data_IF_451947219740
#
_entry.id   IF_451947219740
#
_cell.length_a   1.000
_cell.length_b   1.000
_cell.length_c   1.000
_cell.angle_alpha   90.00
_cell.angle_beta   90.00
_cell.angle_gamma   90.00
#
_symmetry.space_group_name_H-M   'P 1'
#
loop_
_entity.id
_entity.type
_entity.pdbx_description
1 polymer ?
#
# COMPACT_ATOMS: atom_id res chain seq x y z
N UNK A 1 3.00 8.52 -17.46
CA UNK A 1 1.71 9.15 -16.14
C UNK A 1 2.64 9.58 -15.18
N UNK A 2 3.49 9.61 -14.73
CA UNK A 2 4.64 10.42 -13.98
C UNK A 2 5.00 12.23 -14.48
N UNK A 3 5.28 11.87 -15.68
CA UNK A 3 5.88 13.01 -16.75
C UNK A 3 4.53 13.85 -17.09
N UNK A 4 3.25 13.40 -16.81
CA UNK A 4 1.53 13.72 -17.38
C UNK A 4 1.20 14.50 -16.54
N UNK A 5 1.45 14.20 -14.73
CA UNK A 5 0.74 15.15 -13.97
C UNK A 5 1.77 16.10 -12.93
N UNK A 6 3.63 15.30 -13.36
CA UNK A 6 4.24 16.19 -12.61
C UNK A 6 4.04 17.93 -12.39
N UNK A 7 3.34 18.42 -13.77
CA UNK A 7 3.62 20.32 -14.07
C UNK A 7 1.92 20.49 -13.17
N UNK A 8 1.22 19.85 -12.09
CA UNK A 8 0.21 20.03 -11.65
C UNK A 8 0.27 19.76 -9.93
N UNK A 9 1.38 19.19 -10.09
CA UNK A 9 1.83 18.92 -8.41
C UNK A 9 2.36 20.21 -7.91
N UNK A 10 1.68 20.64 -6.75
CA UNK A 10 2.75 21.86 -6.17
C UNK A 10 2.51 21.44 -4.73
N UNK A 11 3.67 22.43 -4.03
CA UNK A 11 3.15 22.52 -2.15
C UNK A 11 2.23 22.61 -1.49
N UNK A 12 0.64 22.78 -2.74
CA UNK A 12 -0.39 23.14 -2.08
C UNK A 12 -1.61 22.08 -2.58
N UNK A 13 -0.81 21.42 -3.47
CA UNK A 13 -1.56 19.97 -4.04
C UNK A 13 -1.09 18.29 -2.97
N UNK A 14 -2.62 17.50 -2.21
CA UNK A 14 -2.29 16.89 -1.74
C UNK A 14 -3.33 16.21 -2.90
N UNK A 15 -1.86 14.74 -2.87
CA UNK A 15 -2.02 13.16 -3.59
C UNK A 15 -2.82 12.43 -2.79
N UNK A 16 -3.81 12.08 -3.51
CA UNK A 16 -4.45 11.04 -2.98
C UNK A 16 -4.14 9.61 -3.93
N UNK A 17 -3.71 8.43 -3.49
CA UNK A 17 -4.18 7.20 -3.83
C UNK A 17 -4.60 6.78 -3.46
N UNK A 18 -5.91 6.34 -4.49
CA UNK A 18 -6.89 4.94 -3.99
C UNK A 18 -6.89 3.66 -3.96
N UNK A 19 -6.77 2.84 -2.98
CA UNK A 19 -6.29 1.75 -3.18
C UNK A 19 -6.85 0.76 -2.13
N UNK A 20 -7.48 -0.35 -2.41
CA UNK A 20 -7.56 -1.94 -1.41
C UNK A 20 -6.33 -2.08 -1.44
N UNK A 21 -5.89 -3.19 -0.79
CA UNK A 21 -4.75 -4.27 0.14
C UNK A 21 -5.23 -5.66 -1.07
N UNK A 22 -4.92 -6.41 -0.17
CA UNK A 22 -5.23 -7.92 -0.60
C UNK A 22 -6.91 -7.99 -0.50
N UNK A 23 -7.45 -8.73 -1.84
CA UNK A 23 -8.89 -9.21 -1.78
C UNK A 23 -8.49 -10.80 -1.90
N UNK A 24 -8.44 -11.38 -0.27
CA UNK A 24 -8.08 -12.91 0.16
C UNK A 24 -9.92 -13.47 -0.14
N UNK A 25 -9.52 -15.14 -0.80
CA UNK A 25 -10.27 -16.10 -0.43
C UNK A 25 -10.57 -16.52 -1.82
N UNK A 26 -11.58 -17.54 -2.09
CA UNK A 26 -12.21 -17.93 -2.99
C UNK A 26 -12.69 -17.63 -3.76
N UNK A 27 -13.88 -16.53 -3.52
CA UNK A 27 -14.36 -15.51 -4.22
C UNK A 27 -13.45 -14.75 -5.39
N UNK A 28 -12.17 -14.23 -4.62
CA UNK A 28 -11.49 -13.25 -5.38
C UNK A 28 -10.14 -14.26 -6.01
N UNK A 29 -10.39 -15.65 -6.31
CA UNK A 29 -9.16 -16.35 -6.92
C UNK A 29 -7.63 -16.48 -6.35
N UNK A 30 -7.27 -15.76 -4.93
CA UNK A 30 -6.58 -15.97 -4.16
C UNK A 30 -6.41 -16.23 -2.85
N UNK A 31 -5.94 -17.52 -2.67
CA UNK A 31 -5.71 -17.70 -1.31
C UNK A 31 -4.56 -18.64 -0.79
N UNK A 32 -3.39 -17.89 -1.39
CA UNK A 32 -2.39 -18.44 -0.83
C UNK A 32 -1.69 -19.16 0.60
N UNK A 33 -2.43 -19.13 1.43
CA UNK A 33 -2.45 -20.00 2.40
C UNK A 33 -4.19 -20.15 3.15
N UNK A 34 -4.58 -21.11 4.15
CA UNK A 34 -4.93 -21.49 4.52
C UNK A 34 -5.37 -21.74 6.43
N UNK A 35 -4.22 -21.73 6.57
CA UNK A 35 -4.00 -21.78 8.15
C UNK A 35 -3.69 -20.19 8.72
N UNK A 36 -4.13 -19.81 9.96
CA UNK A 36 -3.46 -18.61 10.87
C UNK A 36 -3.79 -17.88 9.56
N UNK A 37 -5.04 -17.43 9.17
CA UNK A 37 -5.36 -16.32 7.95
C UNK A 37 -5.08 -15.18 7.87
N UNK A 38 -5.61 -14.67 9.08
CA UNK A 38 -5.43 -13.18 10.07
C UNK A 38 -3.84 -12.79 9.86
N UNK A 39 -3.20 -13.48 10.37
CA UNK A 39 -1.85 -13.51 11.16
C UNK A 39 -0.97 -12.93 9.58
N UNK A 40 -1.46 -14.05 8.59
CA UNK A 40 -0.26 -14.55 7.34
C UNK A 40 -0.90 -13.28 6.43
N UNK A 41 -2.10 -12.99 6.25
CA UNK A 41 -2.96 -12.09 6.17
C UNK A 41 -2.16 -10.53 6.07
N UNK A 42 -2.27 -10.28 7.41
CA UNK A 42 -1.36 -9.27 7.84
C UNK A 42 0.25 -8.90 7.74
N UNK A 43 1.02 -10.03 7.39
CA UNK A 43 2.43 -10.64 7.24
C UNK A 43 2.24 -10.49 5.70
N UNK A 44 1.53 -10.71 4.59
CA UNK A 44 1.49 -10.37 3.61
C UNK A 44 1.66 -9.16 3.11
N UNK A 45 0.34 -8.35 3.81
CA UNK A 45 0.12 -7.20 3.75
C UNK A 45 1.21 -5.84 4.30
N UNK A 46 1.81 -6.26 5.14
CA UNK A 46 2.80 -5.54 5.48
C UNK A 46 4.16 -5.84 4.93
N UNK A 47 4.08 -6.71 4.01
CA UNK A 47 5.53 -6.68 3.68
C UNK A 47 5.44 -5.58 2.06
N UNK A 48 4.34 -5.89 1.72
CA UNK A 48 3.97 -4.69 0.55
C UNK A 48 4.68 -3.24 1.74
N UNK A 49 3.70 -2.98 2.18
CA UNK A 49 4.26 -1.99 3.16
C UNK A 49 5.34 -1.33 3.40
N UNK A 50 6.07 -2.31 3.98
CA UNK A 50 7.39 -2.19 4.18
C UNK A 50 8.13 -1.81 2.76
N UNK A 51 8.04 -2.06 1.71
CA UNK A 51 8.95 -1.59 0.45
C UNK A 51 7.95 -0.01 0.11
N UNK A 52 6.86 0.04 0.61
CA UNK A 52 6.10 1.05 0.06
C UNK A 52 6.68 2.40 1.01
N UNK A 53 7.03 1.81 2.14
CA UNK A 53 7.38 3.16 3.37
C UNK A 53 8.62 3.36 2.92
N UNK A 54 9.70 2.46 2.82
CA UNK A 54 11.07 2.97 2.19
C UNK A 54 11.01 3.26 0.51
N UNK A 55 10.08 3.99 -0.11
CA UNK A 55 10.04 3.99 -1.33
C UNK A 55 10.80 3.17 -1.99
N UNK A 56 11.07 2.06 -1.79
CA UNK A 56 11.31 1.52 -2.80
C UNK A 56 10.31 0.63 -3.67
N UNK A 57 10.13 1.03 -4.77
CA UNK A 57 9.53 1.03 -6.43
C UNK A 57 9.40 -0.53 -6.73
N UNK A 58 10.56 -0.38 -6.38
CA UNK A 58 11.69 -2.65 -7.50
C UNK A 58 10.95 -3.17 -6.48
N UNK A 59 11.22 -2.93 -5.38
CA UNK A 59 10.91 -3.95 -4.55
C UNK A 59 9.60 -4.34 -4.09
N UNK A 60 8.68 -3.17 -4.09
CA UNK A 60 7.18 -2.79 -4.36
C UNK A 60 6.67 -4.18 -5.54
N UNK A 61 7.34 -3.63 -6.73
CA UNK A 61 6.65 -4.16 -8.26
C UNK A 61 7.61 -6.03 -7.78
N UNK A 62 8.18 -6.35 -7.14
CA UNK A 62 9.02 -7.30 -7.18
C UNK A 62 8.32 -8.44 -6.39
N UNK A 63 7.86 -7.43 -5.31
CA UNK A 63 6.71 -8.23 -3.88
C UNK A 63 5.77 -8.49 -4.35
N UNK A 64 4.74 -7.42 -5.55
CA UNK A 64 3.76 -8.04 -5.79
C UNK A 64 4.01 -9.12 -6.94
N UNK A 65 4.74 -9.02 -8.25
CA UNK A 65 5.12 -10.17 -8.97
C UNK A 65 5.61 -11.71 -8.42
N UNK A 66 5.94 -11.48 -6.62
CA UNK A 66 6.22 -12.68 -6.24
C UNK A 66 5.24 -13.29 -5.60
N UNK A 67 4.61 -12.68 -4.95
CA UNK A 67 3.15 -13.33 -4.12
C UNK A 67 1.88 -13.26 -4.87
N UNK A 68 1.95 -12.36 -5.94
CA UNK A 68 1.06 -12.13 -6.52
C UNK A 68 -0.04 -11.18 -5.82
N UNK A 69 -0.28 -11.16 -4.88
CA UNK A 69 -0.67 -10.05 -3.50
C UNK A 69 -1.78 -9.08 -4.93
N UNK A 70 -3.09 -8.94 -4.37
CA UNK A 70 -4.33 -8.50 -5.19
C UNK A 70 -4.82 -6.98 -4.61
N UNK A 71 -3.39 -6.07 -4.56
CA UNK A 71 -3.42 -5.07 -4.23
C UNK A 71 -4.17 -4.13 -5.62
N UNK A 72 -4.89 -3.43 -5.88
CA UNK A 72 -6.03 -3.01 -7.13
C UNK A 72 -5.29 -1.92 -7.43
N UNK A 73 -4.91 -0.97 -6.71
CA UNK A 73 -4.10 0.35 -6.95
C UNK A 73 -2.35 0.32 -6.76
N UNK A 74 -1.82 -1.08 -7.68
CA UNK A 74 -0.39 -1.00 -7.35
C UNK A 74 0.22 -0.20 -8.24
N UNK A 75 -0.50 0.58 -9.42
CA UNK A 75 -0.25 1.02 -10.38
C UNK A 75 0.01 2.54 -10.10
N UNK A 76 -1.36 2.89 -9.71
CA UNK A 76 -1.42 4.49 -8.84
C UNK A 76 0.01 4.63 -7.60
N UNK A 77 -0.42 3.62 -6.90
CA UNK A 77 1.35 3.42 -5.77
C UNK A 77 2.81 3.85 -6.21
N UNK A 78 2.62 2.85 -7.42
CA UNK A 78 4.09 2.62 -8.38
C UNK A 78 4.41 4.17 -8.80
N UNK A 79 3.38 5.10 -9.33
CA UNK A 79 3.46 6.13 -9.62
C UNK A 79 3.77 7.64 -9.07
N UNK A 80 3.10 6.70 -7.31
CA UNK A 80 3.47 7.79 -6.09
C UNK A 80 5.08 7.96 -5.36
N UNK A 81 5.31 6.88 -5.89
CA UNK A 81 6.74 6.34 -5.51
C UNK A 81 8.15 7.09 -6.22
N UNK A 82 7.37 7.13 -7.01
CA UNK A 82 8.03 8.04 -8.29
C UNK A 82 7.98 9.72 -8.19
N UNK A 83 6.75 9.56 -7.81
CA UNK A 83 6.45 11.28 -7.52
C UNK A 83 7.28 12.34 -6.51
N UNK A 84 7.41 10.70 -5.09
CA UNK A 84 7.92 11.37 -3.77
C UNK A 84 9.60 11.64 -3.86
N UNK A 85 9.42 12.88 -3.41
CA UNK A 85 10.63 13.65 -3.41
C UNK A 85 11.65 13.05 -2.11
N UNK A 86 13.09 12.69 -2.12
CA UNK A 86 14.30 11.69 -1.63
C UNK A 86 13.73 12.36 -0.29
N UNK A 87 13.32 13.13 0.34
CA UNK A 87 12.87 14.24 1.85
C UNK A 87 11.88 13.25 2.38
N UNK A 88 10.49 13.11 1.55
CA UNK A 88 9.18 12.64 2.36
C UNK A 88 9.41 11.32 2.89
N UNK A 89 8.61 11.50 4.51
CA UNK A 89 9.06 10.49 4.92
C UNK A 89 7.38 9.71 5.25
N UNK A 90 7.43 8.52 5.22
CA UNK A 90 5.79 7.53 5.17
C UNK A 90 5.71 6.80 6.41
N UNK A 91 4.50 7.11 6.77
CA UNK A 91 3.84 6.55 8.22
C UNK A 91 2.76 5.65 8.19
N UNK A 92 2.42 4.23 8.36
CA UNK A 92 1.39 3.50 8.85
C UNK A 92 0.68 4.39 9.45
N UNK A 93 -0.59 4.88 9.03
CA UNK A 93 -1.45 5.15 10.03
C UNK A 93 -2.75 4.33 10.90
N UNK A 94 -3.06 3.35 9.73
CA UNK A 94 -3.84 2.03 10.24
C UNK A 94 -4.08 0.99 9.26
N UNK A 95 -4.18 -0.03 9.73
CA UNK A 95 -4.73 -1.69 8.94
C UNK A 95 -5.54 -2.22 9.53
N UNK A 96 -6.24 -2.53 8.81
CA UNK A 96 -7.59 -3.25 9.33
C UNK A 96 -8.05 -4.12 8.09
N UNK A 97 -8.99 -5.58 8.34
CA UNK A 97 -9.45 -6.03 7.31
C UNK A 97 -10.75 -6.34 7.69
N UNK A 98 -11.60 -6.35 6.07
CA UNK A 98 -13.55 -6.80 6.53
C UNK A 98 -13.73 -7.61 7.24
N UNK A 99 -12.62 -8.74 7.39
CA UNK A 99 -12.89 -10.04 8.46
C UNK A 99 -12.23 -9.59 9.62
N UNK A 100 -11.99 -8.59 10.02
CA UNK A 100 -11.90 -7.79 11.83
C UNK A 100 -13.41 -7.97 12.02
N UNK A 101 -14.50 -7.26 11.32
CA UNK A 101 -15.48 -6.58 11.56
C UNK A 101 -16.51 -7.68 11.87
N UNK A 102 -16.48 -8.93 11.07
CA UNK A 102 -17.16 -10.13 11.63
C UNK A 102 -16.49 -11.15 12.32
N UNK A 103 -15.35 -11.71 12.17
CA UNK A 103 -14.78 -12.42 12.51
C UNK A 103 -14.09 -13.57 11.92
N UNK A 104 -14.65 -13.32 10.36
CA UNK A 104 -14.25 -14.53 9.52
C UNK A 104 -13.75 -14.03 8.12
N UNK A 105 -12.39 -14.58 7.87
CA UNK A 105 -11.16 -14.24 7.08
C UNK A 105 -11.39 -15.37 6.11
N UNK A 106 -12.54 -15.92 5.89
CA UNK A 106 -13.11 -17.16 4.47
C UNK A 106 -12.88 -16.01 3.16
N UNK A 107 -13.43 -14.98 3.37
CA UNK A 107 -13.34 -13.57 2.18
C UNK A 107 -13.29 -12.69 2.70
N UNK A 108 -11.89 -12.10 2.81
CA UNK A 108 -11.70 -11.03 3.54
C UNK A 108 -11.31 -9.64 2.59
N UNK A 109 -11.00 -8.49 2.63
CA UNK A 109 -10.59 -7.84 1.96
C UNK A 109 -9.69 -6.52 2.83
N UNK A 110 -8.78 -6.43 2.74
CA UNK A 110 -7.60 -5.63 3.56
C UNK A 110 -7.45 -4.17 2.96
N UNK A 111 -7.44 -3.45 3.64
CA UNK A 111 -7.28 -1.93 3.98
C UNK A 111 -6.05 -1.04 4.96
N UNK A 112 -5.26 -0.24 4.17
CA UNK A 112 -4.26 0.23 4.24
C UNK A 112 -4.28 1.62 4.61
N UNK A 113 -4.16 2.40 5.65
CA UNK A 113 -3.69 3.60 5.07
C UNK A 113 -2.48 4.25 5.78
N UNK A 114 -1.84 4.73 4.43
CA UNK A 114 -0.46 5.51 4.93
C UNK A 114 -0.51 7.19 4.30
N UNK A 115 0.28 7.81 4.96
CA UNK A 115 0.84 9.36 5.11
C UNK A 115 1.91 9.29 4.74
N UNK A 116 2.15 10.51 3.31
CA UNK A 116 4.03 10.72 3.55
C UNK A 116 3.72 12.26 3.27
N UNK A 117 4.78 12.91 4.60
CA UNK A 117 5.21 13.89 4.95
C UNK A 117 6.09 14.35 4.52
N UNK A 118 6.75 16.10 4.07
CA UNK A 118 7.87 16.23 4.11
C UNK A 118 8.36 16.58 5.68
N UNK A 119 9.51 17.27 6.22
CA UNK A 119 9.42 17.21 7.52
C UNK A 119 9.74 18.69 7.23
N UNK A 120 8.88 19.30 8.34
CA UNK A 120 8.80 20.73 8.68
C UNK A 120 10.68 20.85 8.85
N UNK A 121 11.15 21.23 8.15
CA UNK A 121 13.19 21.92 8.44
C UNK A 121 12.67 22.70 9.57
N UNK A 122 13.70 22.35 10.70
CA UNK A 122 14.19 22.85 12.05
C UNK A 122 14.38 24.11 11.57
N UNK A 123 13.35 25.18 12.52
CA UNK A 123 13.75 26.91 12.02
C UNK A 123 14.97 26.44 13.05
N UNK A 124 16.17 27.39 12.02
CA UNK A 124 17.54 27.41 13.44
C UNK A 124 17.38 28.10 14.56
#
# INVERSE_FOLDING_TARGET
>A
AVKAIRPFITEKTLVVVSSDFTHYGYRFGYLPFTNNVKANLKKLDMGAVDYILKKDLSGFLKYVYNTKITICGRKPIGILLQLLPPEAEGALLNYYTSGDLLNDYTSTVSYVSLIFRLQKRKKP
#
